data_IF_440772709322
#
_entry.id   IF_440772709322
#
_cell.length_a   1.000
_cell.length_b   1.000
_cell.length_c   1.000
_cell.angle_alpha   90.00
_cell.angle_beta   90.00
_cell.angle_gamma   90.00
#
_symmetry.space_group_name_H-M   'P 1'
#
loop_
_entity.id
_entity.type
_entity.pdbx_description
1 polymer ?
#
# COMPACT_ATOMS: atom_id res chain seq x y z
N UNK A 1 1.11 18.70 4.74
CA UNK A 1 2.33 17.41 5.03
C UNK A 1 0.95 16.70 5.70
N UNK A 2 0.26 15.46 5.49
CA UNK A 2 -1.05 14.50 5.56
C UNK A 2 0.32 13.79 6.46
N UNK A 3 0.43 13.89 7.99
CA UNK A 3 0.96 13.16 8.51
C UNK A 3 0.03 12.37 8.99
N UNK A 4 0.01 11.09 9.38
CA UNK A 4 -0.72 9.93 10.29
C UNK A 4 0.03 10.59 12.03
N UNK A 5 -1.10 10.15 12.29
CA UNK A 5 -1.35 9.98 14.08
C UNK A 5 0.07 9.44 14.82
N UNK A 6 0.02 8.24 14.05
CA UNK A 6 0.75 7.21 13.81
C UNK A 6 2.43 7.80 13.90
N UNK A 7 2.64 8.60 13.34
CA UNK A 7 3.86 9.75 12.86
C UNK A 7 4.81 9.96 13.88
N UNK A 8 3.49 11.38 14.54
CA UNK A 8 3.71 12.22 15.28
C UNK A 8 4.23 11.94 16.81
N UNK A 9 5.19 12.25 16.68
CA UNK A 9 5.89 12.71 17.82
C UNK A 9 5.12 12.47 19.48
N UNK A 10 5.51 11.98 20.56
CA UNK A 10 4.11 12.03 21.82
C UNK A 10 4.34 13.10 22.38
N UNK A 11 5.33 14.19 22.00
CA UNK A 11 5.47 14.86 22.91
C UNK A 11 4.95 16.26 21.57
N UNK A 12 4.49 16.12 20.82
CA UNK A 12 3.98 17.15 20.05
C UNK A 12 2.77 16.88 19.91
N UNK A 13 2.20 16.16 20.63
CA UNK A 13 0.45 15.84 20.27
C UNK A 13 0.08 17.45 20.82
N UNK A 14 0.40 18.26 22.00
CA UNK A 14 -0.14 19.17 22.48
C UNK A 14 -0.16 20.43 21.63
N UNK A 15 0.80 20.27 20.73
CA UNK A 15 1.28 21.24 19.92
C UNK A 15 -0.48 21.73 19.17
N UNK A 16 -1.00 20.17 19.13
CA UNK A 16 -2.34 19.93 17.97
C UNK A 16 -3.79 20.26 18.54
N UNK A 17 -3.24 20.72 20.42
CA UNK A 17 -4.76 21.03 21.03
C UNK A 17 -5.59 22.06 20.51
N UNK A 18 -4.97 23.27 20.09
CA UNK A 18 -5.81 24.20 19.68
C UNK A 18 -6.55 23.97 18.55
N UNK A 19 -6.01 22.90 17.53
CA UNK A 19 -6.59 22.36 16.26
C UNK A 19 -8.20 21.84 16.64
N UNK A 20 -8.13 21.08 17.57
CA UNK A 20 -9.40 19.83 18.10
C UNK A 20 -10.68 21.09 17.71
N UNK A 21 -11.46 20.32 17.13
CA UNK A 21 -12.80 20.87 16.26
C UNK A 21 -13.76 19.50 16.92
N UNK A 22 -15.05 19.82 17.44
CA UNK A 22 -15.88 18.89 17.91
C UNK A 22 -16.58 18.82 16.13
N UNK A 23 -16.76 17.31 16.04
CA UNK A 23 -17.56 16.39 14.62
C UNK A 23 -18.77 17.38 15.06
N UNK A 24 -19.47 17.92 14.04
CA UNK A 24 -21.08 18.14 13.59
C UNK A 24 -21.59 16.48 13.67
N UNK A 25 -22.79 16.94 14.42
CA UNK A 25 -23.81 15.76 14.35
C UNK A 25 -23.40 14.85 13.20
N UNK A 26 -24.15 16.09 11.97
CA UNK A 26 -24.42 15.17 10.57
C UNK A 26 -23.01 14.15 9.84
N UNK A 27 -22.29 15.39 10.10
CA UNK A 27 -20.88 14.33 9.97
C UNK A 27 -20.40 12.91 10.29
N UNK A 28 -20.36 13.02 11.43
CA UNK A 28 -20.62 11.83 12.62
C UNK A 28 -21.55 10.81 12.35
N UNK A 29 -23.13 10.99 11.74
CA UNK A 29 -23.89 9.96 10.97
C UNK A 29 -23.12 9.70 9.89
N UNK A 30 -22.78 10.70 9.17
CA UNK A 30 -22.38 10.24 8.04
C UNK A 30 -20.92 9.12 7.92
N UNK A 31 -20.59 9.39 8.55
CA UNK A 31 -18.79 8.37 8.96
C UNK A 31 -19.44 6.88 9.44
N UNK A 32 -20.37 7.30 9.93
CA UNK A 32 -21.31 5.84 11.02
C UNK A 32 -22.11 4.83 9.93
N UNK A 33 -22.37 5.74 9.09
CA UNK A 33 -23.23 4.71 7.68
C UNK A 33 -21.79 4.09 6.79
N UNK A 34 -20.91 5.33 6.38
CA UNK A 34 -19.91 4.95 5.84
C UNK A 34 -19.27 3.44 6.52
N UNK A 35 -19.03 3.75 7.78
CA UNK A 35 -18.36 2.04 8.32
C UNK A 35 -18.98 1.04 8.44
N UNK A 36 -20.64 1.07 8.38
CA UNK A 36 -21.69 -0.20 8.37
C UNK A 36 -21.65 -0.52 6.87
N UNK A 37 -21.30 0.41 5.70
CA UNK A 37 -21.30 -0.11 4.36
C UNK A 37 -20.01 -1.23 4.48
N UNK A 38 -19.11 -0.10 5.03
CA UNK A 38 -17.90 -1.23 5.07
C UNK A 38 -17.91 -2.53 5.81
N UNK A 39 -18.40 -2.74 6.78
CA UNK A 39 -18.57 -3.65 7.75
C UNK A 39 -19.75 -5.08 6.89
N UNK A 40 -20.65 -4.31 6.31
CA UNK A 40 -21.27 -5.38 5.22
C UNK A 40 -20.51 -5.88 4.32
N UNK A 41 -19.74 -4.65 3.72
CA UNK A 41 -19.00 -5.75 2.66
C UNK A 41 -17.60 -6.47 3.11
N UNK A 42 -17.52 -6.18 4.54
CA UNK A 42 -16.46 -7.01 4.93
C UNK A 42 -15.19 -7.74 3.67
N UNK A 43 -15.07 -6.50 3.29
CA UNK A 43 -13.67 -7.08 2.05
C UNK A 43 -12.29 -6.85 2.70
N UNK A 44 -11.62 -7.86 2.21
CA UNK A 44 -10.09 -7.81 2.60
C UNK A 44 -9.02 -6.92 2.12
N UNK A 45 -9.47 -6.10 1.34
CA UNK A 45 -8.45 -4.99 1.26
C UNK A 45 -9.37 -3.87 1.10
N UNK A 46 -8.75 -2.52 1.39
CA UNK A 46 -9.68 -1.26 1.50
C UNK A 46 -8.31 0.10 0.90
N UNK A 47 -9.14 0.84 0.18
CA UNK A 47 -8.00 2.18 -0.63
C UNK A 47 -8.86 3.19 -0.30
N UNK A 48 -8.43 4.21 -0.16
CA UNK A 48 -8.73 5.25 0.31
C UNK A 48 -8.64 6.33 -1.49
N UNK A 49 -9.76 6.57 -1.83
CA UNK A 49 -9.79 6.91 -3.70
C UNK A 49 -10.46 8.20 -3.13
N UNK A 50 -10.08 9.22 -3.92
CA UNK A 50 -11.00 10.88 -3.60
C UNK A 50 -11.28 10.77 -2.08
N UNK A 51 -10.49 10.50 -1.40
CA UNK A 51 -10.79 10.91 0.33
C UNK A 51 -11.94 10.00 0.50
N UNK A 52 -12.32 9.34 -0.21
CA UNK A 52 -13.19 7.90 0.49
C UNK A 52 -12.72 6.88 0.75
N UNK A 53 -12.80 5.98 1.80
CA UNK A 53 -12.38 4.84 1.91
C UNK A 53 -13.45 3.41 1.29
N UNK A 54 -12.59 3.55 0.74
CA UNK A 54 -13.48 1.76 -0.04
C UNK A 54 -12.90 0.87 -0.03
N UNK A 55 -13.83 -0.76 -0.30
CA UNK A 55 -13.47 -1.91 -0.43
C UNK A 55 -13.21 -2.08 -1.49
N UNK A 56 -11.76 -2.42 -2.07
CA UNK A 56 -11.37 -2.63 -3.85
C UNK A 56 -10.96 -4.33 -3.64
N UNK A 57 -10.46 -4.82 -4.74
CA UNK A 57 -9.98 -5.86 -4.88
C UNK A 57 -8.99 -6.01 -4.44
N UNK A 58 -8.36 -7.41 -4.48
CA UNK A 58 -6.58 -7.38 -3.68
C UNK A 58 -5.71 -7.20 -5.28
N UNK A 59 -6.08 -7.30 -6.34
CA UNK A 59 -5.54 -7.10 -7.05
C UNK A 59 -5.50 -5.30 -7.50
N UNK A 60 -5.69 -4.74 -6.44
CA UNK A 60 -5.94 -3.23 -7.00
C UNK A 60 -4.44 -2.33 -6.68
N UNK A 61 -3.38 -2.76 -6.41
CA UNK A 61 -2.35 -2.60 -6.33
C UNK A 61 -1.30 -3.43 -7.47
N UNK A 62 -1.44 -4.41 -7.98
CA UNK A 62 -1.23 -4.74 -9.06
C UNK A 62 -0.48 -4.18 -9.88
N UNK A 63 -1.13 -3.05 -10.44
CA UNK A 63 -0.96 -2.03 -11.37
C UNK A 63 0.26 -1.55 -11.42
N UNK A 64 0.26 -0.50 -9.64
CA UNK A 64 1.41 0.40 -9.54
C UNK A 64 2.78 -0.91 -9.31
N UNK A 65 2.64 -2.35 -9.04
CA UNK A 65 3.45 -3.26 -8.70
C UNK A 65 4.28 -3.11 -10.35
N UNK A 66 3.73 -3.76 -11.03
CA UNK A 66 3.64 -4.02 -12.31
C UNK A 66 4.28 -2.65 -12.91
N UNK A 67 3.91 -1.45 -12.72
CA UNK A 67 4.27 -0.07 -13.28
C UNK A 67 5.81 0.50 -13.07
N UNK A 68 6.02 -0.32 -11.43
CA UNK A 68 7.20 0.13 -10.53
C UNK A 68 8.36 -0.61 -11.43
N UNK A 69 7.79 -1.62 -11.30
CA UNK A 69 8.90 -2.84 -12.26
C UNK A 69 9.49 -2.33 -13.87
N UNK A 70 8.44 -1.98 -14.10
CA UNK A 70 8.47 -1.69 -15.53
C UNK A 70 9.45 -0.73 -15.69
N UNK A 71 9.50 0.55 -14.92
CA UNK A 71 10.58 1.91 -14.88
C UNK A 71 11.88 0.81 -15.23
N UNK A 72 12.25 -0.42 -14.97
CA UNK A 72 13.70 -0.54 -14.56
C UNK A 72 14.09 -2.07 -15.97
N UNK A 73 14.42 -1.48 -16.81
CA UNK A 73 15.07 -2.44 -18.08
C UNK A 73 16.19 -3.82 -17.31
N UNK A 74 16.32 -3.80 -16.01
CA UNK A 74 17.63 -4.60 -15.50
C UNK A 74 16.74 -5.45 -13.92
N UNK A 75 17.13 -6.61 -13.94
CA UNK A 75 16.70 -7.34 -12.02
C UNK A 75 16.63 -5.51 -11.33
N UNK A 76 15.87 -5.93 -10.02
CA UNK A 76 15.80 -4.91 -9.32
C UNK A 76 15.57 -5.46 -7.86
N UNK A 77 16.00 -5.49 -7.23
CA UNK A 77 16.17 -5.51 -5.80
C UNK A 77 13.91 -5.67 -4.83
N UNK A 78 14.00 -6.55 -4.58
CA UNK A 78 12.10 -6.52 -3.88
C UNK A 78 12.00 -5.19 -2.99
N UNK A 79 13.16 -5.09 -1.95
CA UNK A 79 12.44 -4.32 -0.92
C UNK A 79 12.84 -3.04 -1.79
N UNK A 80 13.84 -2.65 -2.90
CA UNK A 80 13.45 -1.17 -3.28
C UNK A 80 12.63 -0.68 -4.04
N UNK A 81 11.84 -2.07 -4.68
CA UNK A 81 10.53 -1.17 -5.10
C UNK A 81 9.61 -1.34 -3.99
N UNK A 82 9.40 -1.93 -2.95
CA UNK A 82 8.63 -2.04 -2.19
C UNK A 82 8.38 -0.53 -1.33
N UNK A 83 9.97 -0.12 -0.82
CA UNK A 83 9.97 1.26 -0.51
C UNK A 83 9.08 2.13 -1.32
N UNK A 84 10.18 2.33 -2.54
CA UNK A 84 9.15 3.05 -3.73
C UNK A 84 7.59 3.73 -3.89
N UNK A 85 7.28 2.06 -3.76
CA UNK A 85 5.84 2.47 -3.59
C UNK A 85 5.10 2.76 -2.48
N UNK A 86 5.88 2.25 -1.23
CA UNK A 86 5.38 2.84 -0.02
C UNK A 86 5.35 4.48 0.38
N UNK A 87 6.42 4.94 -0.11
CA UNK A 87 6.71 6.30 -0.29
C UNK A 87 5.88 7.43 -1.28
N UNK A 88 5.35 6.79 -2.23
CA UNK A 88 4.28 7.52 -3.10
C UNK A 88 3.32 7.21 -3.23
N UNK A 89 3.14 6.28 -3.21
CA UNK A 89 1.39 5.87 -3.99
C UNK A 89 0.47 4.57 -2.71
N UNK A 90 1.51 4.06 -2.00
CA UNK A 90 0.62 3.17 -1.40
C UNK A 90 0.34 3.28 0.41
N UNK A 91 -0.43 4.73 0.42
CA UNK A 91 -0.87 5.24 2.11
C UNK A 91 -1.77 3.93 2.59
N UNK A 92 -1.10 3.49 4.08
CA UNK A 92 -2.03 2.96 4.77
C UNK A 92 -1.67 1.21 4.18
N UNK A 93 -0.95 0.92 3.15
CA UNK A 93 -0.72 -0.52 2.98
C UNK A 93 0.73 -1.10 3.08
N UNK A 94 0.93 -2.10 4.36
CA UNK A 94 1.91 -2.85 4.63
C UNK A 94 2.84 -3.32 3.51
N UNK A 95 4.22 -3.45 4.04
CA UNK A 95 5.36 -3.91 3.13
C UNK A 95 4.94 -5.25 3.05
N UNK A 96 4.41 -6.13 3.89
CA UNK A 96 4.06 -8.21 3.74
C UNK A 96 2.87 -7.68 2.73
N UNK A 97 1.78 -6.96 3.05
CA UNK A 97 1.13 -7.48 1.75
C UNK A 97 1.58 -6.74 -0.11
N UNK A 98 1.92 -5.96 -0.01
CA UNK A 98 3.41 -5.90 -1.12
C UNK A 98 3.91 -7.15 -1.35
N UNK A 99 4.49 -7.65 -0.88
CA UNK A 99 5.35 -8.63 -0.90
C UNK A 99 4.31 -10.24 -1.41
N UNK A 100 3.33 -10.33 -0.71
CA UNK A 100 2.33 -11.29 -0.78
C UNK A 100 1.84 -10.89 -2.68
N UNK A 101 2.05 -10.01 -2.91
CA UNK A 101 1.35 -9.19 -4.43
C UNK A 101 2.18 -10.07 -5.22
N UNK A 102 3.66 -9.57 -5.26
CA UNK A 102 4.58 -9.58 -5.70
C UNK A 102 5.48 -11.23 -5.71
N UNK A 103 5.17 -12.08 -4.73
CA UNK A 103 5.03 -13.64 -5.00
C UNK A 103 4.07 -14.38 -5.70
N UNK A 104 2.64 -13.43 -5.75
CA UNK A 104 1.31 -13.74 -6.72
C UNK A 104 1.69 -13.79 -8.23
N UNK A 105 2.33 -12.58 -8.39
CA UNK A 105 2.99 -12.24 -9.78
C UNK A 105 3.87 -13.42 -10.22
N UNK A 106 5.02 -13.40 -9.06
CA UNK A 106 6.19 -14.51 -9.86
C UNK A 106 5.23 -15.79 -9.93
N UNK A 107 4.32 -16.19 -8.78
CA UNK A 107 3.67 -17.67 -9.35
C UNK A 107 2.88 -17.95 -11.01
N UNK A 108 2.21 -16.04 -11.13
CA UNK A 108 1.28 -16.06 -12.48
C UNK A 108 3.05 -15.83 -13.21
N UNK A 109 3.96 -15.95 -13.26
CA UNK A 109 5.13 -15.98 -14.06
C UNK A 109 4.82 -14.27 -15.03
N UNK A 110 4.30 -13.43 -14.33
CA UNK A 110 4.46 -11.49 -14.68
C UNK A 110 5.78 -11.48 -14.08
N UNK A 111 6.13 -11.94 -13.08
CA UNK A 111 7.65 -11.62 -12.78
C UNK A 111 8.46 -12.51 -12.85
N UNK A 112 9.41 -12.35 -13.04
CA UNK A 112 10.63 -13.48 -12.66
C UNK A 112 11.97 -13.21 -11.36
N UNK A 113 12.11 -14.33 -11.06
CA UNK A 113 13.43 -14.23 -10.01
C UNK A 113 14.84 -14.49 -11.32
N UNK A 114 15.42 -13.06 -10.69
CA UNK A 114 16.57 -13.57 -11.43
C UNK A 114 17.85 -13.84 -10.69
N UNK A 115 17.83 -13.58 -9.71
CA UNK A 115 19.07 -13.74 -8.60
C UNK A 115 18.48 -14.10 -6.94
N UNK A 116 18.29 -15.45 -6.85
CA UNK A 116 17.60 -15.00 -4.66
C UNK A 116 18.53 -15.00 -4.10
N UNK A 117 18.00 -14.36 -2.78
CA UNK A 117 18.86 -13.82 -1.39
C UNK A 117 18.18 -14.80 -0.55
N UNK A 118 19.51 -15.99 -0.21
CA UNK A 118 19.09 -17.17 0.31
C UNK A 118 18.55 -16.42 2.28
N UNK A 119 19.34 -15.85 2.72
CA UNK A 119 19.15 -15.69 4.20
C UNK A 119 18.65 -13.96 4.44
N UNK A 120 18.29 -13.04 3.08
CA UNK A 120 17.42 -12.23 3.65
C UNK A 120 16.12 -11.92 2.90
N UNK A 121 15.06 -11.91 3.44
CA UNK A 121 13.67 -12.07 2.84
C UNK A 121 13.62 -10.23 2.19
N UNK A 122 12.66 -10.27 1.07
CA UNK A 122 12.49 -9.10 0.32
C UNK A 122 14.07 -8.80 -0.50
N UNK A 123 14.68 -9.71 -0.52
CA UNK A 123 16.26 -8.99 -1.12
C UNK A 123 16.31 -9.99 -2.23
N UNK A 124 15.68 -10.70 -2.97
CA UNK A 124 15.50 -11.26 -4.09
C UNK A 124 15.28 -10.25 -5.09
N UNK A 125 16.25 -10.25 -6.48
CA UNK A 125 16.33 -9.66 -7.57
C UNK A 125 15.57 -10.53 -8.45
N UNK A 126 14.32 -8.83 -8.42
CA UNK A 126 12.93 -9.75 -9.61
C UNK A 126 13.00 -8.70 -11.21
N UNK A 127 12.80 -9.21 -12.38
CA UNK A 127 12.50 -8.56 -13.30
C UNK A 127 10.88 -9.00 -13.96
N UNK A 128 10.33 -8.18 -15.16
CA UNK A 128 9.10 -8.29 -15.58
C UNK A 128 9.66 -9.39 -16.95
N UNK A 129 8.61 -10.50 -17.05
CA UNK A 129 8.72 -11.21 -17.61
C UNK A 129 9.00 -11.15 -19.38
N UNK A 130 8.47 -9.86 -19.69
CA UNK A 130 8.66 -9.15 -20.96
C UNK A 130 10.18 -9.05 -21.33
N UNK A 131 10.40 -8.49 -20.66
CA UNK A 131 12.41 -7.98 -20.66
C UNK A 131 13.23 -9.19 -20.97
N UNK A 132 13.14 -10.23 -20.74
CA UNK A 132 14.01 -11.77 -20.92
C UNK A 132 14.04 -12.38 -21.87
N UNK A 133 12.91 -11.74 -23.00
CA UNK A 133 13.15 -12.01 -24.44
C UNK A 133 14.41 -11.41 -25.31
#
# INVERSE_FOLDING_TARGET
VNHLWSEVAPEAFFSYLPLQQVAPPSLIQYYAQCWHTLQEENGSLRAIINNNLLTVPLTFYDFLIIKTFAKFHKPVVEAFVIGKLLSKEAVGIHDTFLHARIQFLLQKKLLKCIEKAEDKPYYDKLLLSDYLM
#
